data_IF_236131024058
#
_entry.id   IF_236131024058
#
_cell.length_a   1.000
_cell.length_b   1.000
_cell.length_c   1.000
_cell.angle_alpha   90.00
_cell.angle_beta   90.00
_cell.angle_gamma   90.00
#
_symmetry.space_group_name_H-M   'P 1'
#
loop_
_entity.id
_entity.type
_entity.pdbx_description
1 polymer ?
#
# COMPACT_ATOMS: atom_id res chain seq x y z
N UNK A 1 -21.42 -9.77 -9.56
CA UNK A 1 -21.06 -10.76 -8.41
C UNK A 1 -20.01 -11.60 -8.54
N UNK A 2 -19.40 -11.73 -7.85
CA UNK A 2 -18.36 -12.65 -7.49
C UNK A 2 -18.30 -13.38 -5.95
N UNK A 3 -17.72 -14.47 -6.01
CA UNK A 3 -18.09 -15.61 -5.32
C UNK A 3 -16.31 -16.10 -5.39
N UNK A 4 -15.83 -15.89 -3.71
CA UNK A 4 -15.01 -16.79 -3.57
C UNK A 4 -14.50 -17.77 -2.44
N UNK A 5 -14.56 -19.12 -2.87
CA UNK A 5 -14.00 -20.22 -2.47
C UNK A 5 -12.91 -20.20 -1.09
N UNK A 6 -13.06 -19.87 -0.04
CA UNK A 6 -12.08 -19.54 1.17
C UNK A 6 -11.42 -20.73 1.08
N UNK A 7 -11.83 -21.76 1.08
CA UNK A 7 -11.28 -23.11 1.87
C UNK A 7 -9.93 -23.26 0.85
N UNK A 8 -10.02 -23.37 -0.25
CA UNK A 8 -9.05 -23.28 -1.27
C UNK A 8 -7.84 -22.32 -1.79
N UNK A 9 -8.45 -20.91 -1.13
CA UNK A 9 -7.78 -19.92 -1.72
C UNK A 9 -7.21 -19.67 -0.22
N UNK A 10 -7.00 -20.35 0.96
CA UNK A 10 -6.66 -19.74 2.47
C UNK A 10 -6.53 -21.10 3.07
N UNK A 11 -6.30 -22.19 2.52
CA UNK A 11 -6.43 -23.61 3.07
C UNK A 11 -6.88 -23.69 4.08
N UNK A 12 -7.98 -23.66 4.41
CA UNK A 12 -8.84 -23.58 5.62
C UNK A 12 -9.62 -25.13 5.27
N UNK A 13 -10.02 -25.90 7.02
CA UNK A 13 -10.21 -27.21 6.48
C UNK A 13 -12.22 -27.10 5.63
N UNK A 14 -11.75 -28.07 4.65
CA UNK A 14 -12.40 -28.62 3.45
C UNK A 14 -13.96 -29.07 4.15
N UNK A 15 -13.83 -29.45 5.46
CA UNK A 15 -15.09 -29.78 6.46
C UNK A 15 -16.61 -29.50 6.34
N UNK A 16 -16.05 -28.16 5.71
CA UNK A 16 -17.23 -27.09 6.20
C UNK A 16 -16.96 -25.95 4.97
N UNK A 17 -17.33 -26.13 3.65
CA UNK A 17 -17.20 -25.16 2.47
C UNK A 17 -17.56 -24.04 2.99
N UNK A 18 -16.41 -22.97 2.95
CA UNK A 18 -16.50 -21.74 3.01
C UNK A 18 -16.71 -20.53 2.10
N UNK A 19 -17.57 -19.53 1.62
CA UNK A 19 -17.62 -19.03 0.76
C UNK A 19 -17.92 -17.66 1.05
N UNK A 20 -17.08 -16.34 0.12
CA UNK A 20 -17.45 -15.31 0.46
C UNK A 20 -18.11 -14.76 -0.78
N UNK A 21 -19.33 -14.02 -0.82
CA UNK A 21 -19.63 -13.08 -2.03
C UNK A 21 -19.75 -12.10 -1.70
N UNK A 22 -19.65 -11.41 -3.33
CA UNK A 22 -19.42 -10.06 -2.90
C UNK A 22 -20.53 -9.54 -4.07
N UNK A 23 -21.87 -8.90 -3.29
CA UNK A 23 -22.78 -7.96 -4.40
C UNK A 23 -23.91 -9.04 -5.05
N UNK A 24 -24.16 -10.48 -4.64
CA UNK A 24 -24.64 -11.33 -5.39
C UNK A 24 -25.46 -11.00 -5.69
N UNK A 25 -26.13 -11.66 -7.08
CA UNK A 25 -27.14 -11.51 -7.91
C UNK A 25 -28.54 -11.62 -7.13
N UNK A 26 -28.37 -13.15 -6.75
CA UNK A 26 -29.07 -14.02 -5.05
C UNK A 26 -28.83 -14.16 -3.86
N UNK A 27 -29.30 -13.39 -3.12
CA UNK A 27 -28.71 -13.80 -1.66
C UNK A 27 -28.58 -15.11 -1.44
N UNK A 28 -27.94 -15.68 -0.28
CA UNK A 28 -27.31 -16.74 0.36
C UNK A 28 -28.37 -17.00 1.22
N UNK A 29 -28.82 -18.53 1.52
CA UNK A 29 -29.86 -18.75 2.61
C UNK A 29 -29.08 -18.22 3.99
N UNK A 30 -30.47 -17.49 4.25
CA UNK A 30 -30.10 -16.69 5.70
C UNK A 30 -29.77 -17.88 6.61
N UNK A 31 -29.78 -18.44 6.99
CA UNK A 31 -29.54 -19.76 8.10
C UNK A 31 -28.22 -20.09 8.11
N UNK A 32 -27.19 -19.77 6.61
CA UNK A 32 -26.37 -20.59 6.31
C UNK A 32 -25.61 -19.14 6.46
N UNK A 33 -25.97 -17.78 6.74
CA UNK A 33 -24.93 -16.63 6.88
C UNK A 33 -24.95 -16.62 7.89
N UNK A 34 -22.83 -16.73 8.22
CA UNK A 34 -22.60 -16.47 9.23
C UNK A 34 -21.95 -14.97 9.41
N UNK A 35 -21.89 -14.01 8.42
CA UNK A 35 -21.70 -12.65 8.61
C UNK A 35 -21.87 -12.01 7.28
N UNK A 36 -22.30 -10.45 7.27
CA UNK A 36 -22.51 -9.69 6.36
C UNK A 36 -21.91 -8.28 6.78
N UNK A 37 -21.51 -7.74 5.99
CA UNK A 37 -20.74 -6.60 6.27
C UNK A 37 -20.86 -5.10 4.72
N UNK A 38 -21.35 -4.35 4.72
CA UNK A 38 -21.69 -3.55 4.03
C UNK A 38 -19.96 -2.51 4.03
N UNK A 39 -19.52 -2.18 3.01
CA UNK A 39 -18.40 -1.25 2.79
C UNK A 39 -17.99 -0.58 1.63
N UNK A 40 -18.12 1.18 2.04
CA UNK A 40 -17.65 1.65 0.55
C UNK A 40 -16.34 1.64 0.01
N UNK A 41 -16.46 1.66 -1.44
CA UNK A 41 -15.05 1.60 -1.74
C UNK A 41 -14.92 3.17 -2.65
N UNK A 42 -13.63 3.49 -2.35
CA UNK A 42 -13.48 5.04 -3.08
C UNK A 42 -13.46 4.72 -4.63
N UNK A 43 -14.00 5.69 -5.06
CA UNK A 43 -13.69 6.17 -6.56
C UNK A 43 -13.15 6.89 -7.24
N UNK A 44 -11.96 6.09 -7.70
CA UNK A 44 -10.60 7.33 -7.83
C UNK A 44 -11.03 7.81 -9.51
N UNK A 45 -12.11 8.92 -9.86
CA UNK A 45 -11.74 9.68 -10.69
C UNK A 45 -11.14 10.70 -11.05
N UNK A 46 -11.11 11.39 -12.26
CA UNK A 46 -10.01 12.23 -12.31
C UNK A 46 -9.58 13.56 -11.25
N UNK A 47 -11.52 14.11 -11.12
CA UNK A 47 -11.20 15.05 -9.33
C UNK A 47 -10.09 14.47 -8.13
N UNK A 48 -10.88 13.31 -7.88
CA UNK A 48 -9.97 12.11 -6.71
C UNK A 48 -8.21 12.57 -6.94
N UNK A 49 -8.48 12.00 -8.33
CA UNK A 49 -6.74 11.79 -8.83
C UNK A 49 -6.02 13.29 -8.44
N UNK A 50 -6.48 14.48 -8.73
CA UNK A 50 -5.87 15.75 -9.09
C UNK A 50 -5.63 16.31 -7.80
N UNK A 51 -6.75 15.81 -6.65
CA UNK A 51 -6.74 15.91 -5.07
C UNK A 51 -5.37 15.15 -4.24
N UNK A 52 -5.67 14.10 -4.63
CA UNK A 52 -4.29 13.02 -4.39
C UNK A 52 -2.79 13.91 -4.44
N UNK A 53 -2.58 14.79 -6.14
CA UNK A 53 -1.34 15.48 -6.02
C UNK A 53 -1.93 16.87 -5.22
N UNK A 54 -2.60 17.61 -4.95
CA UNK A 54 -3.10 18.31 -3.99
C UNK A 54 -3.03 18.36 -2.63
N UNK A 55 -2.74 17.39 -2.02
CA UNK A 55 -2.83 16.68 -0.26
C UNK A 55 -2.01 17.18 0.22
N UNK A 56 -0.70 17.76 0.02
CA UNK A 56 0.46 18.18 0.64
C UNK A 56 0.33 19.56 0.88
N UNK A 57 -0.61 20.18 0.18
CA UNK A 57 -0.97 21.45 0.69
C UNK A 57 -1.89 21.68 1.89
N UNK A 58 -2.46 20.71 2.25
CA UNK A 58 -3.37 20.48 3.36
C UNK A 58 -2.58 19.79 4.76
N UNK A 59 -1.57 19.20 4.20
CA UNK A 59 -0.73 18.58 5.76
C UNK A 59 -0.48 19.44 6.93
N UNK A 60 -0.94 19.33 7.84
CA UNK A 60 -0.36 19.81 9.06
C UNK A 60 -0.85 21.26 9.35
N UNK A 61 -1.50 21.76 8.34
CA UNK A 61 -2.85 22.72 9.04
C UNK A 61 -3.88 22.29 10.10
N UNK A 62 -3.40 23.36 11.33
CA UNK A 62 -4.02 23.19 12.33
C UNK A 62 -3.51 21.95 13.46
N UNK A 63 -2.36 21.09 12.70
CA UNK A 63 -1.90 20.38 13.59
C UNK A 63 -2.71 18.86 12.97
N UNK A 64 -3.13 18.92 11.82
CA UNK A 64 -3.94 17.81 11.75
C UNK A 64 -2.87 16.93 10.16
N UNK A 65 -2.84 15.76 9.69
CA UNK A 65 -2.27 15.46 8.96
C UNK A 65 -2.92 14.42 9.04
N UNK A 66 -3.25 14.23 7.26
CA UNK A 66 -3.83 12.96 6.48
C UNK A 66 -3.46 11.79 6.00
N UNK A 67 -3.92 10.87 6.26
CA UNK A 67 -3.14 9.15 5.56
C UNK A 67 -4.17 8.41 5.06
N UNK A 68 -4.60 7.29 4.96
CA UNK A 68 -5.09 6.62 3.87
C UNK A 68 -5.01 5.78 2.44
N UNK A 69 -5.07 4.78 2.27
CA UNK A 69 -5.24 3.88 0.89
C UNK A 69 -5.73 4.94 -0.26
N UNK A 70 -6.71 6.01 -0.08
CA UNK A 70 -7.29 6.76 -0.89
C UNK A 70 -5.74 7.85 -1.08
N UNK A 71 -5.02 8.30 -1.03
CA UNK A 71 -4.15 8.94 -1.46
C UNK A 71 -2.90 8.64 -2.10
N UNK A 72 -3.04 7.06 -2.80
CA UNK A 72 -2.88 6.68 -3.55
C UNK A 72 -3.69 5.11 -4.92
N UNK A 73 -3.48 4.16 -4.72
CA UNK A 73 -4.70 3.27 -5.56
C UNK A 73 -5.16 2.59 -5.18
N UNK A 74 -5.79 2.97 -3.97
CA UNK A 74 -6.49 2.08 -2.95
C UNK A 74 -6.14 0.77 -1.76
N UNK A 75 -4.74 -0.05 -2.36
CA UNK A 75 -4.33 -0.35 -1.48
C UNK A 75 -3.64 -0.66 -0.30
N UNK A 76 -3.66 -1.87 0.21
CA UNK A 76 -3.15 -1.90 1.80
C UNK A 76 -1.60 -1.52 1.64
N UNK A 77 -0.78 -0.86 0.77
CA UNK A 77 0.57 -0.56 0.39
C UNK A 77 0.19 1.21 0.67
N UNK A 78 -0.76 1.73 0.19
CA UNK A 78 -0.99 2.89 0.26
C UNK A 78 -1.32 3.47 1.17
N UNK A 79 -2.00 2.58 2.47
CA UNK A 79 -2.52 3.35 3.52
C UNK A 79 -1.09 3.21 4.46
N UNK A 80 -0.45 2.23 3.93
CA UNK A 80 0.85 1.73 4.83
C UNK A 80 1.69 3.05 4.85
N UNK A 81 2.07 3.11 3.16
CA UNK A 81 2.84 4.41 3.03
C UNK A 81 2.36 6.11 3.27
N UNK A 82 0.93 6.14 3.03
CA UNK A 82 0.63 7.64 3.36
C UNK A 82 0.56 7.66 5.16
N UNK A 83 0.37 6.38 6.08
CA UNK A 83 0.51 6.54 7.52
C UNK A 83 1.93 6.71 8.45
N UNK A 84 3.08 6.05 7.12
CA UNK A 84 4.05 6.46 7.67
C UNK A 84 4.26 7.86 7.61
N UNK A 85 4.09 8.20 6.59
CA UNK A 85 4.35 9.68 5.49
C UNK A 85 3.48 10.79 7.08
N UNK A 86 2.53 10.66 7.26
CA UNK A 86 1.99 11.42 8.31
C UNK A 86 2.71 11.22 9.55
N UNK A 87 3.26 9.95 10.38
CA UNK A 87 3.79 9.33 11.08
C UNK A 87 5.37 10.55 11.41
N UNK A 88 5.62 10.87 9.92
CA UNK A 88 7.09 11.08 9.70
C UNK A 88 6.94 12.59 10.33
N UNK A 89 6.16 13.57 10.08
CA UNK A 89 5.53 14.39 10.07
C UNK A 89 5.53 15.15 11.69
N UNK A 90 4.83 14.18 12.55
CA UNK A 90 5.68 14.31 13.68
C UNK A 90 6.16 13.78 14.22
N UNK A 91 7.44 13.36 13.70
CA UNK A 91 8.77 13.15 14.01
C UNK A 91 8.53 11.64 14.24
N UNK A 92 7.94 10.86 14.32
CA UNK A 92 8.37 9.38 14.53
C UNK A 92 8.56 9.06 13.42
N UNK A 93 9.40 7.81 13.64
CA UNK A 93 10.23 7.17 12.38
C UNK A 93 9.87 5.77 12.91
N UNK A 94 9.18 5.00 11.55
CA UNK A 94 9.06 3.38 12.04
C UNK A 94 10.59 2.63 12.67
N UNK A 95 10.54 1.56 13.64
CA UNK A 95 11.16 1.12 14.37
C UNK A 95 12.35 0.26 13.74
N UNK A 96 11.74 -0.27 11.96
CA UNK A 96 11.97 -0.82 11.17
C UNK A 96 12.79 -0.09 9.90
N UNK A 97 12.92 1.22 10.19
CA UNK A 97 13.70 1.70 9.15
C UNK A 97 15.06 1.73 9.44
N UNK A 98 15.78 0.79 8.96
CA UNK A 98 17.41 1.24 9.55
C UNK A 98 17.85 2.64 8.33
N UNK A 99 18.62 3.02 8.59
CA UNK A 99 19.54 4.17 8.23
C UNK A 99 20.08 3.19 7.12
N UNK A 100 20.14 3.56 5.77
CA UNK A 100 20.49 3.07 5.00
C UNK A 100 22.51 3.52 5.07
N UNK A 101 22.87 2.22 5.08
CA UNK A 101 24.50 2.65 5.69
C UNK A 101 24.95 3.20 3.91
N UNK A 102 25.58 3.97 4.31
CA UNK A 102 26.17 4.85 2.98
C UNK A 102 27.30 3.51 2.22
N UNK A 103 26.79 3.28 0.88
CA UNK A 103 27.50 2.40 0.04
C UNK A 103 29.44 2.71 0.38
N UNK A 104 29.80 2.27 0.91
CA UNK A 104 31.45 2.15 0.88
C UNK A 104 32.13 1.91 -0.27
N UNK A 105 32.42 3.38 -0.89
CA UNK A 105 32.71 3.14 -2.11
C UNK A 105 33.63 2.43 -2.62
N UNK A 106 33.20 1.40 -3.44
CA UNK A 106 34.20 0.79 -3.92
C UNK A 106 35.28 1.04 -5.13
N UNK A 107 36.66 1.57 -3.87
CA UNK A 107 37.93 1.83 -3.82
C UNK A 107 38.50 0.44 -5.14
N UNK A 108 37.82 0.47 -6.01
CA UNK A 108 39.13 -0.56 -6.99
C UNK A 108 39.47 0.53 -8.17
N UNK A 109 40.45 1.46 -7.50
CA UNK A 109 41.36 1.98 -8.84
C UNK A 109 41.32 1.17 -10.12
N UNK A 110 41.09 1.50 -10.69
CA UNK A 110 42.02 1.46 -12.34
C UNK A 110 43.23 1.85 -12.31
N UNK A 111 44.26 0.87 -12.02
CA UNK A 111 45.97 0.82 -12.29
C UNK A 111 45.64 2.01 -14.11
N UNK A 112 46.09 2.95 -13.87
CA UNK A 112 46.30 4.41 -15.32
C UNK A 112 47.24 3.46 -16.13
N UNK A 113 46.84 2.94 -17.00
CA UNK A 113 47.77 2.41 -18.28
C UNK A 113 48.62 4.13 -18.99
N UNK A 114 49.00 4.67 -18.98
CA UNK A 114 49.85 5.57 -19.30
C UNK A 114 50.89 4.92 -20.78
N UNK A 115 49.34 5.58 -21.98
CA UNK A 115 50.00 5.37 -23.67
C UNK A 115 50.57 6.73 -23.82
N UNK A 116 51.54 6.76 -24.45
CA UNK A 116 52.40 7.61 -24.34
C UNK A 116 52.21 8.70 -25.52
N UNK A 117 52.28 9.90 -25.47
CA UNK A 117 52.41 11.00 -26.79
C UNK A 117 53.87 10.81 -26.82
N UNK A 118 53.90 10.32 -28.17
CA UNK A 118 55.32 10.78 -29.41
C UNK A 118 55.28 10.33 -30.65
N UNK A 119 55.09 11.02 -31.45
CA UNK A 119 55.25 11.79 -31.92
C UNK A 119 54.27 12.96 -33.39
#
# INVERSE_FOLDING_TARGET
AVTYWMNRLQNIDESLPLFVSLNPLAEPDPALVHREFSYDHPVFDADAVAAQGAIGRIQGRGGIHYAGAWLGYGFHEDGLRSGLEAAARLGVTAPWKRESRPMAGSGHGLPELAAAQSA
#
